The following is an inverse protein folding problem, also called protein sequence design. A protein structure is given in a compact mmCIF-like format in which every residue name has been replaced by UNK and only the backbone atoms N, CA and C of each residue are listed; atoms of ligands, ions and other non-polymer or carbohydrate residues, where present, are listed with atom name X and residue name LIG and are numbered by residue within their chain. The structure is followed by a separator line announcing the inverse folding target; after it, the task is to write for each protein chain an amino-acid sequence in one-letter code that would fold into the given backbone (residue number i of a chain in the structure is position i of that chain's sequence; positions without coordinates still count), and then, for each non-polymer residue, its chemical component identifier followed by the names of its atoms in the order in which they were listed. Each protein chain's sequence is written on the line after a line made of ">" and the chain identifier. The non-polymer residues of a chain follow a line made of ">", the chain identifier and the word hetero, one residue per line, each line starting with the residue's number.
data_IF_667084485490
#
_entry.id   IF_667084485490
#
_cell.length_a   1.000
_cell.length_b   1.000
_cell.length_c   1.000
_cell.angle_alpha   90.00
_cell.angle_beta   90.00
_cell.angle_gamma   90.00
#
_symmetry.space_group_name_H-M   'P 1'
#
loop_
_entity.id
_entity.type
_entity.pdbx_description
1 polymer ?
#
# COMPACT_ATOMS: atom_id res chain seq x y z
N UNK A 1 -5.82 8.21 -16.80
CA UNK A 1 -4.04 8.45 -16.48
C UNK A 1 -3.65 7.80 -15.24
N UNK A 2 -2.85 6.65 -15.53
CA UNK A 2 -2.24 6.10 -14.48
C UNK A 2 -1.88 7.23 -13.62
N UNK A 3 -2.92 7.08 -12.37
CA UNK A 3 -1.81 8.14 -11.42
C UNK A 3 -0.74 7.51 -10.31
N UNK A 4 0.55 7.80 -11.49
CA UNK A 4 2.21 7.51 -10.72
C UNK A 4 1.99 8.65 -10.00
N UNK A 5 2.02 8.58 -8.45
CA UNK A 5 2.07 8.94 -7.52
C UNK A 5 3.73 8.66 -6.93
N UNK A 6 4.26 9.75 -6.89
CA UNK A 6 5.30 10.03 -6.23
C UNK A 6 5.81 9.55 -4.62
N UNK A 7 5.86 8.95 -4.37
CA UNK A 7 5.64 8.78 -2.85
C UNK A 7 7.07 9.35 -2.08
N UNK A 8 7.38 10.48 -2.09
CA UNK A 8 8.33 10.94 -1.17
C UNK A 8 7.76 12.11 -0.33
N UNK A 9 8.51 10.89 1.03
CA UNK A 9 7.62 11.96 2.19
C UNK A 9 6.58 11.34 3.19
N UNK A 10 7.38 10.13 4.06
CA UNK A 10 6.81 9.26 5.06
C UNK A 10 5.18 10.19 5.85
N UNK A 11 5.69 11.46 5.93
CA UNK A 11 4.13 11.80 6.52
C UNK A 11 3.07 12.30 5.82
N UNK A 12 3.04 11.83 4.27
CA UNK A 12 1.73 12.10 3.60
C UNK A 12 1.43 11.10 2.91
N UNK A 13 2.09 9.94 3.11
CA UNK A 13 2.10 8.66 2.01
C UNK A 13 0.74 8.32 2.43
N UNK A 14 0.12 8.38 3.72
CA UNK A 14 -1.08 7.93 4.24
C UNK A 14 -2.07 8.80 3.87
N UNK A 15 -1.94 9.96 4.02
CA UNK A 15 -2.85 11.25 3.51
C UNK A 15 -3.29 11.21 2.12
N UNK A 16 -2.28 10.87 1.13
CA UNK A 16 -1.85 10.58 -0.07
C UNK A 16 -2.92 9.17 -0.76
N UNK A 17 -2.37 8.03 -0.12
CA UNK A 17 -3.05 7.00 -0.27
C UNK A 17 -4.56 7.07 -0.35
N UNK A 18 -4.58 7.71 1.09
CA UNK A 18 -6.52 7.56 1.35
C UNK A 18 -7.00 8.26 0.43
N UNK A 19 -6.77 9.95 -0.01
CA UNK A 19 -7.12 10.90 -0.96
C UNK A 19 -7.38 10.36 -2.45
N UNK A 20 -6.40 9.08 -2.46
CA UNK A 20 -6.32 8.74 -3.61
C UNK A 20 -7.30 7.59 -4.20
N UNK A 21 -7.93 6.99 -2.94
CA UNK A 21 -8.84 5.96 -2.33
C UNK A 21 -10.40 6.31 -2.47
N UNK A 22 -10.32 7.97 -2.17
CA UNK A 22 -11.60 8.90 -2.06
C UNK A 22 -11.67 9.03 -3.51
N UNK A 23 -11.63 9.06 -4.19
CA UNK A 23 -11.72 9.72 -5.48
C UNK A 23 -12.37 8.65 -6.78
N UNK A 24 -13.87 9.15 -7.09
CA UNK A 24 -15.01 8.82 -7.66
C UNK A 24 -14.34 7.96 -8.54
N UNK A 25 -13.70 7.84 -9.25
CA UNK A 25 -13.42 7.41 -10.82
C UNK A 25 -12.06 6.21 -10.39
N UNK A 26 -11.41 6.20 -9.37
CA UNK A 26 -10.46 5.34 -8.79
C UNK A 26 -11.24 3.71 -8.94
N UNK A 27 -10.85 2.92 -9.50
CA UNK A 27 -11.43 1.39 -9.59
C UNK A 27 -10.40 0.64 -9.00
N UNK A 28 -9.05 1.05 -8.46
CA UNK A 28 -7.85 0.24 -8.27
C UNK A 28 -6.77 0.98 -7.45
N UNK A 29 -6.04 0.16 -7.14
CA UNK A 29 -4.70 1.45 -6.60
C UNK A 29 -3.46 0.36 -6.41
N UNK A 30 -2.67 0.44 -7.14
CA UNK A 30 -1.23 -0.11 -7.29
C UNK A 30 -0.08 0.69 -6.56
N UNK A 31 0.82 0.12 -5.57
CA UNK A 31 1.64 0.85 -4.91
C UNK A 31 2.81 0.17 -5.27
N UNK A 32 3.92 1.31 -5.68
CA UNK A 32 5.40 0.11 -6.24
C UNK A 32 5.79 0.53 -5.52
N UNK A 33 6.93 -0.54 -5.01
CA UNK A 33 8.10 -0.37 -3.72
C UNK A 33 9.35 -0.37 -4.65
N UNK A 34 9.47 -0.55 -6.03
CA UNK A 34 10.74 -1.03 -6.41
C UNK A 34 12.07 -0.23 -6.24
N UNK A 35 11.55 1.24 -6.18
CA UNK A 35 12.48 2.07 -5.69
C UNK A 35 12.82 2.41 -4.24
N UNK A 36 12.23 1.51 -3.19
CA UNK A 36 11.77 1.43 -1.60
C UNK A 36 12.90 0.08 -1.94
N UNK A 37 14.04 0.82 -1.25
CA UNK A 37 15.29 0.16 -0.25
C UNK A 37 15.13 -0.30 1.33
N UNK A 38 14.49 0.36 1.72
CA UNK A 38 14.19 0.13 3.52
C UNK A 38 12.83 0.87 3.76
N UNK A 39 11.96 0.44 4.68
CA UNK A 39 11.22 0.57 4.90
C UNK A 39 10.60 0.08 6.86
N UNK A 40 9.77 1.03 7.12
CA UNK A 40 9.79 1.26 8.89
C UNK A 40 8.33 0.99 9.50
N UNK A 41 7.92 1.07 10.73
CA UNK A 41 6.80 1.13 10.88
C UNK A 41 5.81 2.18 10.76
N UNK A 42 6.39 3.20 10.51
CA UNK A 42 5.48 4.35 9.73
C UNK A 42 5.10 3.94 8.39
N UNK A 43 6.09 3.37 7.62
CA UNK A 43 5.65 3.49 6.38
C UNK A 43 4.40 2.12 6.22
N UNK A 44 5.19 1.34 6.96
CA UNK A 44 3.67 0.02 6.97
C UNK A 44 2.58 0.51 7.45
N UNK A 45 2.12 0.79 8.73
CA UNK A 45 1.09 1.72 9.13
C UNK A 45 0.59 2.78 7.70
N UNK A 46 1.14 3.51 6.90
CA UNK A 46 0.59 4.17 5.98
C UNK A 46 -0.41 3.01 4.68
N UNK A 47 1.19 2.16 4.38
CA UNK A 47 -0.17 0.89 3.17
C UNK A 47 -0.85 0.06 4.15
N UNK A 48 -0.90 -0.26 4.68
CA UNK A 48 -2.28 -0.79 6.11
C UNK A 48 -3.64 0.37 5.91
N UNK A 49 -3.01 1.55 6.37
CA UNK A 49 -4.44 2.87 5.79
C UNK A 49 -4.84 2.45 4.51
N UNK A 50 -3.79 2.88 3.74
CA UNK A 50 -3.96 2.71 2.00
C UNK A 50 -4.83 1.61 2.11
N UNK A 51 -4.90 0.76 2.27
CA UNK A 51 -5.65 -0.96 2.05
C UNK A 51 -6.67 -0.56 3.08
N UNK A 52 -6.85 -0.33 3.87
CA UNK A 52 -8.42 0.25 4.71
C UNK A 52 -9.23 0.95 3.70
N UNK A 53 -8.24 1.88 3.49
CA UNK A 53 -9.22 3.22 2.77
C UNK A 53 -10.17 2.66 1.16
N UNK A 54 -8.85 1.49 0.75
CA UNK A 54 -9.30 0.86 -0.57
C UNK A 54 -10.71 -0.17 -0.13
N UNK A 55 -10.45 -0.42 0.84
CA UNK A 55 -11.27 -1.49 0.92
C UNK A 55 -12.64 -0.97 1.66
N UNK A 56 -13.00 0.34 2.32
CA UNK A 56 -14.00 0.72 2.10
C UNK A 56 -14.81 1.68 1.39
N UNK A 57 -13.79 1.84 0.08
CA UNK A 57 -14.07 2.66 -1.00
C UNK A 57 -14.67 1.09 -1.73
N UNK A 58 -14.66 0.33 -1.60
CA UNK A 58 -14.51 -0.86 -2.18
C UNK A 58 -14.21 -1.08 -4.05
N UNK A 59 -12.91 -0.37 -3.73
CA UNK A 59 -11.32 -0.37 -4.71
C UNK A 59 -10.05 -1.85 -4.64
N UNK A 60 -10.23 -1.79 -5.60
CA UNK A 60 -8.73 -2.50 -5.41
C UNK A 60 -7.80 -2.19 -4.78
N UNK A 61 -6.58 -2.90 -4.45
CA UNK A 61 -5.71 -2.72 -3.63
C UNK A 61 -4.37 -3.55 -4.01
N UNK A 62 -3.37 -3.42 -3.97
CA UNK A 62 -1.85 -4.34 -5.11
C UNK A 62 -0.89 -3.45 -4.48
N UNK A 63 0.28 -4.26 -3.55
CA UNK A 63 1.37 -3.71 -3.65
C UNK A 63 2.06 -4.54 -4.27
N UNK A 64 3.43 -4.50 -5.39
CA UNK A 64 3.73 -4.27 -6.24
C UNK A 64 5.37 -3.68 -5.72
N UNK A 65 6.72 -4.34 -6.45
CA UNK A 65 8.12 -3.97 -6.84
C UNK A 65 8.69 -3.96 -5.26
N UNK A 66 8.01 -4.80 -4.57
CA UNK A 66 8.36 -5.54 -2.78
C UNK A 66 10.56 -6.22 -3.02
N UNK A 67 11.18 -5.41 -2.98
CA UNK A 67 12.35 -6.62 -2.71
C UNK A 67 12.73 -7.65 -1.79
N UNK A 68 13.48 -8.01 -1.73
CA UNK A 68 13.37 -9.34 -0.32
C UNK A 68 13.68 -9.04 1.00
N UNK A 69 14.12 -7.65 1.03
CA UNK A 69 14.23 -6.70 2.65
C UNK A 69 13.49 -5.99 2.47
N UNK A 70 12.78 -5.59 1.90
CA UNK A 70 11.20 -5.20 1.60
C UNK A 70 10.11 -6.13 2.77
N UNK A 71 10.03 -7.19 1.64
CA UNK A 71 9.35 -8.32 1.77
C UNK A 71 9.61 -9.01 3.02
N UNK A 72 10.56 -9.21 3.51
CA UNK A 72 10.68 -9.79 5.26
C UNK A 72 10.81 -8.62 6.54
N UNK A 73 10.66 -7.94 5.85
CA UNK A 73 10.39 -6.48 7.02
C UNK A 73 8.73 -6.90 7.00
N UNK A 74 7.77 -6.85 5.46
CA UNK A 74 6.46 -6.39 6.11
C UNK A 74 5.96 -8.20 6.21
N UNK A 75 6.79 -9.56 5.69
CA UNK A 75 6.46 -10.39 6.76
C UNK A 75 6.84 -10.79 7.99
N UNK A 76 7.47 -9.84 8.67
CA UNK A 76 8.01 -10.30 10.17
C UNK A 76 7.16 -9.42 10.96
N UNK A 77 6.66 -8.21 10.16
CA UNK A 77 5.28 -7.60 10.58
C UNK A 77 3.78 -7.94 10.33
N UNK A 78 4.02 -9.19 9.81
CA UNK A 78 2.34 -10.05 9.55
C UNK A 78 1.92 -9.52 8.59
N UNK A 79 2.14 -8.59 7.92
CA UNK A 79 1.11 -7.39 6.90
C UNK A 79 1.05 -7.39 5.35
N UNK A 80 2.33 -8.82 5.27
CA UNK A 80 2.66 -9.22 3.58
C UNK A 80 1.46 -9.90 3.03
N UNK A 81 1.03 -11.01 3.41
CA UNK A 81 -0.74 -11.45 3.31
C UNK A 81 -1.41 -10.58 2.65
N UNK A 82 -2.05 -9.52 3.78
CA UNK A 82 -3.00 -8.60 3.51
C UNK A 82 -2.76 -7.83 2.25
N UNK A 83 -1.35 -7.05 2.07
CA UNK A 83 -0.94 -6.37 1.22
C UNK A 83 -0.99 -7.05 -0.15
N UNK A 84 -0.90 -8.40 -0.15
CA UNK A 84 -0.72 -9.18 -1.38
C UNK A 84 -2.16 -9.21 -2.09
N UNK A 85 -3.02 -8.96 -1.59
CA UNK A 85 -4.47 -9.16 -1.74
C UNK A 85 -4.80 -10.44 -1.79
N UNK A 86 -3.99 -11.66 -0.54
CA UNK A 86 -4.78 -12.91 -0.62
C UNK A 86 -5.77 -12.68 0.54
N UNK A 87 -7.37 -12.87 -0.17
CA UNK A 87 -8.23 -13.01 1.17
C UNK A 87 -7.55 -13.46 2.60
N UNK A 88 -8.11 -13.20 3.38
CA UNK A 88 -7.48 -13.73 4.91
C UNK A 88 -7.61 -15.12 5.09
N UNK A 89 -6.68 -16.26 5.31
CA UNK A 89 -7.13 -17.41 5.41
C UNK A 89 -8.07 -17.56 6.52
N UNK A 90 -8.78 -18.54 5.93
CA UNK A 90 -10.17 -18.91 7.39
C UNK A 90 -9.74 -19.39 8.60
#
# INVERSE_FOLDING_TARGET
>A
MSGELDLLQAGDLTATLTEAAGHDDTTQMCVDLAAVTFIDSTVIGALLQGYHAAHTAAIGYTVTGMNGQVQKVLQVAGVLATLQGQPPSP
#
